data_IF_261117673260
#
_entry.id   IF_261117673260
#
_cell.length_a   1.000
_cell.length_b   1.000
_cell.length_c   1.000
_cell.angle_alpha   90.00
_cell.angle_beta   90.00
_cell.angle_gamma   90.00
#
_symmetry.space_group_name_H-M   'P 1'
#
loop_
_entity.id
_entity.type
_entity.pdbx_description
1 polymer ?
#
# COMPACT_ATOMS: atom_id res chain seq x y z
N UNK A 1 -49.97 21.04 -27.48
CA UNK A 1 -50.82 21.38 -26.02
C UNK A 1 -51.17 20.55 -25.18
N UNK A 2 -50.42 20.76 -23.86
CA UNK A 2 -50.45 19.91 -23.15
C UNK A 2 -51.67 20.21 -22.05
N UNK A 3 -52.60 19.20 -22.01
CA UNK A 3 -54.27 19.33 -21.61
C UNK A 3 -53.45 19.26 -20.41
N UNK A 4 -54.02 20.74 -19.71
CA UNK A 4 -54.04 21.37 -18.40
C UNK A 4 -55.20 20.93 -17.57
N UNK A 5 -54.75 20.03 -16.60
CA UNK A 5 -55.57 19.19 -15.25
C UNK A 5 -55.23 20.08 -13.74
N UNK A 6 -56.34 20.00 -13.22
CA UNK A 6 -56.50 20.52 -11.60
C UNK A 6 -55.14 19.39 -10.93
N UNK A 7 -56.03 17.94 -11.24
CA UNK A 7 -55.10 17.04 -10.65
C UNK A 7 -53.80 17.03 -10.50
N UNK A 8 -52.97 17.91 -11.72
CA UNK A 8 -51.69 17.77 -11.55
C UNK A 8 -51.05 18.88 -10.89
N UNK A 9 -52.09 19.91 -10.43
CA UNK A 9 -51.10 21.44 -9.20
C UNK A 9 -50.31 21.39 -8.88
N UNK A 10 -50.69 20.45 -8.17
CA UNK A 10 -49.59 19.75 -6.71
C UNK A 10 -48.86 19.01 -7.21
N UNK A 11 -47.62 18.74 -7.46
CA UNK A 11 -46.56 17.45 -7.74
C UNK A 11 -46.32 16.51 -7.06
N UNK A 12 -46.69 15.18 -7.23
CA UNK A 12 -46.67 14.28 -6.04
C UNK A 12 -45.31 14.44 -5.46
N UNK A 13 -45.51 14.16 -4.01
CA UNK A 13 -44.03 14.53 -2.85
C UNK A 13 -43.01 13.29 -3.55
N UNK A 14 -41.96 13.58 -4.49
CA UNK A 14 -40.75 12.56 -4.45
C UNK A 14 -40.08 11.92 -3.57
N UNK A 15 -40.42 10.97 -3.34
CA UNK A 15 -39.54 10.05 -2.19
C UNK A 15 -38.23 10.31 -2.65
N UNK A 16 -37.24 10.92 -1.79
CA UNK A 16 -35.59 10.98 -1.94
C UNK A 16 -35.19 9.17 -1.16
N UNK A 17 -34.88 8.79 -1.98
CA UNK A 17 -33.83 7.35 -1.41
C UNK A 17 -32.86 7.44 -0.74
N UNK A 18 -32.80 7.14 0.79
CA UNK A 18 -31.91 7.70 1.70
C UNK A 18 -30.18 6.72 0.79
N UNK A 19 -29.24 7.49 1.43
CA UNK A 19 -28.06 6.68 0.71
C UNK A 19 -27.67 5.66 1.58
N UNK A 20 -27.11 4.60 1.01
CA UNK A 20 -27.05 2.92 0.94
C UNK A 20 -25.78 3.68 2.06
N UNK A 21 -25.38 3.08 3.32
CA UNK A 21 -24.16 2.69 4.30
C UNK A 21 -23.19 2.94 3.19
N UNK A 22 -21.76 3.53 3.81
CA UNK A 22 -20.63 3.65 3.75
C UNK A 22 -19.96 2.26 3.65
N UNK A 23 -19.66 1.50 2.34
CA UNK A 23 -18.79 0.65 2.64
C UNK A 23 -17.51 0.51 3.15
N UNK A 24 -17.72 -0.74 4.83
CA UNK A 24 -16.61 -0.97 5.31
C UNK A 24 -15.69 -2.30 4.89
N UNK A 25 -14.19 -2.14 4.22
CA UNK A 25 -13.56 -3.01 4.68
C UNK A 25 -13.62 -3.65 5.08
N UNK A 26 -13.08 -5.30 4.81
CA UNK A 26 -12.51 -6.33 5.45
C UNK A 26 -11.35 -6.12 6.13
N UNK A 27 -10.20 -5.22 5.70
CA UNK A 27 -9.19 -4.97 6.41
C UNK A 27 -9.35 -4.01 7.78
N UNK A 28 -8.78 -4.51 8.96
CA UNK A 28 -8.92 -4.04 10.34
C UNK A 28 -8.23 -2.54 10.03
N UNK A 29 -8.60 -1.65 10.48
CA UNK A 29 -7.58 -0.25 10.28
C UNK A 29 -6.68 0.25 11.40
N UNK A 30 -7.02 -0.40 12.44
CA UNK A 30 -5.96 -0.61 13.56
C UNK A 30 -5.00 -1.95 13.63
N UNK A 31 -3.46 -1.41 13.67
CA UNK A 31 -2.67 -2.62 13.57
C UNK A 31 -1.40 -2.90 14.60
N UNK A 32 -1.56 -3.65 15.16
CA UNK A 32 -0.58 -3.86 16.77
C UNK A 32 0.55 -4.07 15.96
N UNK A 33 1.58 -3.28 16.78
CA UNK A 33 2.88 -2.91 16.45
C UNK A 33 3.91 -3.78 15.75
N UNK A 34 4.00 -5.23 17.08
CA UNK A 34 4.54 -6.40 16.22
C UNK A 34 4.31 -7.12 14.90
N UNK A 35 3.39 -6.53 14.24
CA UNK A 35 2.98 -7.40 13.10
C UNK A 35 3.73 -6.49 11.82
N UNK A 36 4.68 -5.04 12.31
CA UNK A 36 5.22 -4.84 11.27
C UNK A 36 6.64 -5.31 11.88
N UNK A 37 8.04 -5.52 10.53
CA UNK A 37 9.09 -5.75 10.47
C UNK A 37 10.27 -4.90 11.24
N UNK A 38 9.65 -3.24 11.05
CA UNK A 38 10.15 -2.43 11.72
C UNK A 38 9.58 -1.61 12.30
N UNK A 39 10.33 -1.48 13.96
CA UNK A 39 10.05 -0.83 14.74
C UNK A 39 9.62 -1.43 16.11
N UNK A 40 9.45 -1.08 17.35
CA UNK A 40 9.12 -1.51 18.62
C UNK A 40 7.71 -2.54 18.78
N UNK A 41 7.72 -4.01 19.11
CA UNK A 41 7.25 -4.91 18.76
C UNK A 41 5.64 -4.65 20.01
N UNK A 42 6.41 -4.15 21.25
CA UNK A 42 5.54 -3.84 22.06
C UNK A 42 4.55 -2.75 22.69
N UNK A 43 3.34 -2.73 23.04
CA UNK A 43 2.67 -1.80 23.83
C UNK A 43 2.84 -1.42 25.02
N UNK A 44 3.37 -0.60 25.61
CA UNK A 44 3.22 -0.27 27.38
C UNK A 44 3.18 1.01 27.57
N UNK A 45 2.25 1.49 28.71
CA UNK A 45 1.30 2.72 28.75
C UNK A 45 2.74 3.64 29.08
N UNK A 46 3.36 3.43 29.73
CA UNK A 46 4.62 4.70 30.31
C UNK A 46 6.23 3.95 30.43
N UNK A 47 6.49 3.23 29.68
CA UNK A 47 7.86 2.92 29.71
C UNK A 47 9.11 3.82 29.35
N UNK A 48 8.77 4.68 28.84
CA UNK A 48 9.59 5.85 28.06
C UNK A 48 9.56 6.84 29.55
N UNK A 49 8.63 7.50 30.00
CA UNK A 49 8.08 8.46 30.61
C UNK A 49 8.00 8.46 32.17
N UNK A 50 7.68 6.81 32.41
CA UNK A 50 7.38 6.96 33.18
C UNK A 50 5.85 7.23 34.06
N UNK A 51 5.92 7.13 35.58
CA UNK A 51 4.77 7.69 35.73
C UNK A 51 5.11 9.04 36.56
N UNK A 52 4.07 10.52 36.48
CA UNK A 52 4.14 11.08 37.40
C UNK A 52 4.20 11.53 38.84
N UNK A 53 5.09 12.53 39.53
CA UNK A 53 5.38 12.75 40.72
C UNK A 53 4.41 12.35 41.66
N UNK A 54 4.61 11.71 42.66
CA UNK A 54 3.40 11.88 43.83
C UNK A 54 2.66 10.64 43.57
N UNK A 55 2.76 9.86 42.33
CA UNK A 55 2.18 8.58 42.05
C UNK A 55 3.04 7.27 42.34
N UNK A 56 4.56 7.75 42.38
CA UNK A 56 5.19 6.69 42.48
C UNK A 56 5.53 6.48 44.09
N UNK A 57 4.53 5.99 44.68
CA UNK A 57 4.73 6.37 46.67
C UNK A 57 4.66 4.64 46.74
N UNK A 58 5.43 4.20 48.10
CA UNK A 58 5.57 2.53 48.10
C UNK A 58 4.41 2.05 48.90
N UNK A 59 3.56 0.86 48.02
CA UNK A 59 2.72 -0.02 48.37
C UNK A 59 2.66 -1.11 49.36
N UNK A 60 2.03 -1.64 50.56
CA UNK A 60 2.38 -2.73 51.51
C UNK A 60 1.78 -4.00 50.41
N UNK A 61 2.86 -4.80 50.51
CA UNK A 61 2.80 -6.08 50.22
C UNK A 61 1.95 -7.31 50.73
N UNK A 62 0.79 -8.08 50.39
CA UNK A 62 0.23 -8.83 51.10
C UNK A 62 1.09 -10.05 50.72
N UNK A 63 0.78 -11.55 51.87
CA UNK A 63 1.02 -12.74 51.38
C UNK A 63 0.88 -13.23 50.34
N UNK A 64 1.47 -14.17 49.45
CA UNK A 64 1.11 -14.95 48.47
C UNK A 64 0.96 -13.90 46.96
N UNK A 65 0.77 -12.38 47.52
CA UNK A 65 0.48 -11.24 46.34
C UNK A 65 0.55 -11.38 45.24
N UNK A 66 2.38 -12.05 45.02
CA UNK A 66 2.95 -11.79 43.71
C UNK A 66 3.52 -13.58 43.38
N UNK A 67 2.77 -14.40 43.74
CA UNK A 67 2.67 -15.74 43.00
C UNK A 67 1.37 -16.24 42.62
N UNK A 68 2.42 -17.04 41.37
CA UNK A 68 1.74 -16.91 40.03
C UNK A 68 -0.02 -18.11 40.50
N UNK A 69 -1.05 -18.10 40.54
CA UNK A 69 -2.34 -19.01 40.60
C UNK A 69 -2.21 -19.74 38.88
N UNK A 70 -1.93 -20.89 39.34
CA UNK A 70 -2.00 -22.22 38.27
C UNK A 70 -3.62 -22.63 38.42
N UNK A 71 -4.51 -23.13 37.25
CA UNK A 71 -5.51 -23.12 36.80
C UNK A 71 -5.13 -24.63 37.32
N UNK A 72 -6.77 -25.59 37.04
CA UNK A 72 -6.42 -26.70 37.69
C UNK A 72 -6.57 -27.50 36.17
N UNK A 73 -5.83 -28.88 36.56
CA UNK A 73 -5.59 -29.50 34.84
C UNK A 73 -6.36 -29.66 34.11
N UNK A 74 -6.50 -29.67 33.12
CA UNK A 74 -7.19 -29.99 31.95
C UNK A 74 -6.81 -30.63 31.18
N UNK A 75 -7.48 -31.02 29.74
CA UNK A 75 -6.54 -31.48 28.30
C UNK A 75 -6.60 -30.08 28.07
N UNK A 76 -5.57 -29.53 27.21
CA UNK A 76 -5.88 -28.88 26.56
C UNK A 76 -6.98 -28.25 25.26
N UNK A 77 -7.16 -26.95 24.59
CA UNK A 77 -8.35 -26.95 23.75
C UNK A 77 -7.61 -27.06 22.16
N UNK A 78 -6.33 -27.31 22.09
CA UNK A 78 -5.47 -27.59 20.67
C UNK A 78 -4.83 -29.22 21.09
N UNK A 79 -5.35 -30.60 20.68
CA UNK A 79 -4.91 -31.49 20.83
C UNK A 79 -3.51 -31.97 19.74
N UNK A 80 -2.42 -32.57 20.27
CA UNK A 80 -1.67 -32.60 19.29
C UNK A 80 -1.92 -34.17 18.55
N UNK A 81 -2.22 -33.18 16.63
CA UNK A 81 -2.18 -34.50 16.24
C UNK A 81 -1.13 -35.83 16.27
N UNK A 82 -1.75 -36.55 16.02
CA UNK A 82 -0.81 -37.81 15.85
C UNK A 82 -0.29 -38.27 14.59
N UNK A 83 0.72 -37.72 13.96
CA UNK A 83 0.74 -38.04 12.17
C UNK A 83 1.61 -39.00 11.89
N UNK A 84 1.85 -39.97 12.85
CA UNK A 84 2.45 -41.36 12.70
C UNK A 84 1.73 -42.12 12.94
N UNK A 85 1.48 -43.51 11.82
CA UNK A 85 0.80 -44.55 12.51
C UNK A 85 1.51 -44.98 14.05
N UNK A 86 0.38 -45.97 14.65
CA UNK A 86 1.00 -46.76 15.84
C UNK A 86 2.00 -47.47 15.51
N UNK A 87 2.70 -48.22 15.92
CA UNK A 87 3.43 -49.20 15.68
C UNK A 87 2.99 -50.54 15.53
N UNK A 88 2.67 -51.25 14.79
CA UNK A 88 2.21 -52.63 15.22
C UNK A 88 2.39 -53.40 16.01
N UNK A 89 1.38 -54.19 16.32
CA UNK A 89 1.05 -54.76 17.58
C UNK A 89 2.14 -56.23 17.47
N UNK A 90 2.82 -56.77 18.44
CA UNK A 90 3.14 -58.04 18.42
C UNK A 90 3.15 -59.14 18.24
N UNK A 91 1.43 -59.09 18.05
CA UNK A 91 0.53 -60.12 17.10
C UNK A 91 -0.19 -60.52 16.09
N UNK A 92 0.97 -58.97 15.39
CA UNK A 92 0.01 -58.44 13.75
C UNK A 92 1.34 -59.31 13.06
N UNK A 93 1.18 -60.30 12.36
CA UNK A 93 1.69 -61.44 11.54
C UNK A 93 1.72 -60.68 10.58
N UNK A 94 3.27 -60.04 10.26
CA UNK A 94 3.70 -59.38 8.98
C UNK A 94 2.93 -60.18 7.90
N UNK A 95 2.49 -59.53 6.60
CA UNK A 95 2.43 -60.17 5.32
C UNK A 95 3.59 -61.03 4.78
N UNK A 96 3.84 -61.92 5.09
CA UNK A 96 5.30 -62.54 4.71
C UNK A 96 4.44 -63.51 3.56
N UNK A 97 5.33 -64.33 2.87
CA UNK A 97 5.44 -64.93 1.73
C UNK A 97 3.81 -65.08 0.98
N UNK A 98 3.10 -63.77 0.38
CA UNK A 98 2.43 -63.69 -0.42
C UNK A 98 3.25 -63.55 -1.75
N UNK A 99 2.84 -65.40 -2.05
CA UNK A 99 2.97 -65.87 -3.27
C UNK A 99 2.02 -65.94 -4.40
N UNK A 100 2.41 -64.79 -4.93
CA UNK A 100 0.92 -65.39 -6.19
C UNK A 100 0.48 -66.32 -7.28
N UNK A 101 -0.37 -66.99 -7.10
CA UNK A 101 -0.28 -68.10 -8.26
C UNK A 101 -0.14 -67.87 -9.77
N UNK A 102 0.91 -66.45 -9.53
CA UNK A 102 0.80 -65.85 -11.25
C UNK A 102 1.60 -66.57 -12.12
N UNK A 103 1.50 -67.01 -13.22
CA UNK A 103 2.87 -68.07 -14.36
C UNK A 103 3.47 -66.90 -14.94
N UNK A 104 4.78 -66.57 -14.47
CA UNK A 104 5.37 -65.56 -15.01
C UNK A 104 5.80 -65.70 -16.27
N UNK A 105 5.87 -67.51 -16.99
CA UNK A 105 6.28 -67.28 -18.54
C UNK A 105 5.18 -67.00 -19.40
N UNK A 106 4.36 -67.29 -18.57
CA UNK A 106 3.32 -67.00 -19.91
C UNK A 106 2.71 -65.33 -19.49
N UNK A 107 2.73 -64.80 -18.27
CA UNK A 107 2.93 -63.24 -18.09
C UNK A 107 3.75 -62.58 -18.99
N UNK A 108 4.93 -62.87 -18.80
CA UNK A 108 5.50 -62.07 -19.73
C UNK A 108 5.88 -62.33 -21.02
N UNK A 109 5.52 -63.52 -21.81
CA UNK A 109 5.38 -63.51 -23.37
C UNK A 109 4.36 -62.56 -23.14
N UNK A 110 3.03 -62.48 -22.73
CA UNK A 110 2.03 -61.39 -23.04
C UNK A 110 2.30 -59.91 -23.08
N UNK A 111 3.56 -59.95 -21.98
CA UNK A 111 3.63 -58.78 -22.16
C UNK A 111 4.35 -57.95 -23.20
N UNK A 112 5.29 -58.74 -23.43
CA UNK A 112 6.64 -58.75 -24.41
C UNK A 112 5.82 -58.28 -25.53
N UNK A 113 4.86 -59.19 -26.34
CA UNK A 113 4.26 -59.15 -27.30
C UNK A 113 2.85 -58.16 -27.46
N UNK A 114 2.21 -57.68 -26.22
CA UNK A 114 1.54 -56.64 -26.47
C UNK A 114 2.36 -55.31 -26.16
N UNK A 115 3.88 -55.12 -25.16
CA UNK A 115 4.62 -53.89 -25.46
C UNK A 115 4.59 -53.27 -27.13
N UNK A 116 4.26 -52.20 -26.75
CA UNK A 116 4.77 -51.15 -28.27
C UNK A 116 5.90 -51.17 -28.13
N UNK A 117 6.51 -51.02 -29.45
CA UNK A 117 8.01 -50.31 -29.25
C UNK A 117 8.14 -49.05 -28.87
N UNK A 118 9.23 -49.02 -28.68
CA UNK A 118 9.90 -47.39 -27.50
C UNK A 118 10.05 -46.56 -28.27
N UNK A 119 11.45 -45.97 -27.96
CA UNK A 119 11.23 -44.94 -28.51
C UNK A 119 11.84 -44.92 -30.01
N UNK A 120 11.16 -44.98 -30.53
CA UNK A 120 11.52 -44.80 -32.45
C UNK A 120 12.35 -43.30 -32.79
N UNK A 121 12.80 -43.36 -33.05
CA UNK A 121 13.52 -42.00 -33.66
C UNK A 121 12.37 -41.28 -34.26
N UNK A 122 12.02 -40.16 -33.85
CA UNK A 122 11.18 -38.72 -34.43
C UNK A 122 11.71 -37.91 -35.64
N UNK A 123 11.11 -38.02 -36.50
CA UNK A 123 11.65 -36.99 -37.74
C UNK A 123 11.78 -35.91 -36.94
N UNK A 124 12.97 -35.04 -37.25
CA UNK A 124 13.27 -33.29 -36.91
C UNK A 124 12.14 -32.44 -36.85
N UNK A 125 11.76 -31.71 -36.12
CA UNK A 125 10.49 -30.84 -36.27
C UNK A 125 10.34 -30.04 -37.31
N UNK A 126 10.05 -30.12 -38.38
CA UNK A 126 9.39 -29.50 -39.42
C UNK A 126 8.87 -28.00 -38.70
N UNK A 127 9.15 -26.77 -38.36
CA UNK A 127 8.81 -25.47 -38.16
C UNK A 127 7.82 -25.16 -39.20
N UNK A 128 8.16 -25.10 -40.33
CA UNK A 128 6.84 -24.80 -41.07
C UNK A 128 5.54 -25.02 -40.94
N UNK A 129 5.22 -26.40 -40.78
CA UNK A 129 4.42 -26.96 -40.24
C UNK A 129 3.22 -26.77 -38.96
N UNK A 130 4.02 -25.42 -38.25
CA UNK A 130 2.67 -24.65 -37.24
C UNK A 130 1.48 -24.57 -37.16
N UNK A 131 0.28 -24.94 -36.55
CA UNK A 131 -1.13 -24.52 -37.16
C UNK A 131 -1.66 -23.46 -37.04
N UNK A 132 -0.62 -22.85 -36.59
CA UNK A 132 -0.55 -20.87 -36.43
C UNK A 132 0.09 -20.44 -37.27
N UNK A 133 1.34 -20.90 -38.09
CA UNK A 133 1.91 -20.28 -39.33
C UNK A 133 1.35 -19.51 -39.89
N UNK A 134 1.83 -17.95 -39.98
CA UNK A 134 1.01 -16.80 -40.93
C UNK A 134 0.20 -16.56 -40.17
N UNK A 135 -0.73 -16.84 -39.34
CA UNK A 135 -1.79 -16.63 -38.39
C UNK A 135 -1.71 -15.37 -37.39
N UNK A 136 -2.00 -14.37 -37.05
CA UNK A 136 -1.52 -13.52 -35.98
C UNK A 136 -1.91 -13.97 -34.63
N UNK A 137 -1.32 -14.48 -33.72
CA UNK A 137 -1.71 -14.81 -32.56
C UNK A 137 -2.61 -14.15 -31.45
N UNK A 138 -3.38 -14.93 -30.87
CA UNK A 138 -4.66 -13.69 -30.33
C UNK A 138 -4.11 -13.00 -28.80
N UNK A 139 -3.52 -13.34 -28.32
CA UNK A 139 -2.75 -12.62 -27.42
C UNK A 139 -2.38 -10.94 -27.47
N UNK A 140 -1.75 -11.11 -29.16
CA UNK A 140 -1.26 -9.86 -29.59
C UNK A 140 -2.53 -8.82 -29.81
N UNK A 141 -3.91 -9.58 -30.21
CA UNK A 141 -5.12 -8.28 -30.29
C UNK A 141 -5.47 -7.94 -28.72
N UNK A 142 -5.38 -8.91 -27.73
CA UNK A 142 -5.64 -8.38 -26.05
C UNK A 142 -4.31 -7.31 -25.79
N UNK A 143 -3.29 -7.71 -26.08
CA UNK A 143 -2.59 -6.59 -25.74
C UNK A 143 -2.56 -5.23 -26.71
N UNK A 144 -2.91 -5.22 -27.56
CA UNK A 144 -3.57 -3.87 -28.12
C UNK A 144 -4.36 -2.88 -27.49
N UNK A 145 -5.64 -3.97 -27.36
CA UNK A 145 -6.92 -3.60 -26.72
C UNK A 145 -6.47 -3.18 -25.30
N UNK A 146 -5.66 -3.73 -24.35
CA UNK A 146 -5.45 -3.28 -22.94
C UNK A 146 -4.36 -1.95 -23.46
N UNK A 147 -3.61 -2.19 -24.50
CA UNK A 147 -2.51 -0.55 -24.77
C UNK A 147 -3.90 0.47 -24.85
N UNK A 148 -4.79 0.23 -25.50
CA UNK A 148 -5.85 1.12 -25.98
C UNK A 148 -6.55 1.69 -25.14
N UNK A 149 -6.92 0.74 -24.17
CA UNK A 149 -8.02 1.41 -23.24
C UNK A 149 -6.88 2.22 -22.13
N UNK A 150 -5.36 2.61 -21.45
CA UNK A 150 -4.50 2.33 -21.07
C UNK A 150 -4.37 3.79 -21.24
N UNK A 151 -4.48 4.08 -22.66
CA UNK A 151 -4.27 5.29 -23.66
C UNK A 151 -5.47 5.94 -23.38
N UNK A 152 -6.42 5.93 -23.60
CA UNK A 152 -7.32 6.44 -23.47
C UNK A 152 -7.86 6.92 -21.52
N UNK A 153 -7.82 6.36 -20.76
CA UNK A 153 -7.64 6.24 -19.39
C UNK A 153 -6.47 7.58 -19.26
N UNK A 154 -5.33 7.49 -19.83
CA UNK A 154 -4.68 8.60 -19.24
C UNK A 154 -4.75 9.91 -20.13
N UNK A 155 -5.69 9.45 -21.09
CA UNK A 155 -5.77 11.37 -21.95
C UNK A 155 -7.02 11.54 -21.44
N UNK A 156 -7.63 11.06 -20.75
CA UNK A 156 -9.02 11.51 -19.96
C UNK A 156 -8.69 12.30 -18.44
N UNK A 157 -7.24 11.26 -17.84
CA UNK A 157 -7.05 11.77 -16.61
C UNK A 157 -6.36 13.51 -16.85
N UNK A 158 -5.46 13.17 -18.32
CA UNK A 158 -4.86 14.44 -18.40
C UNK A 158 -5.79 15.74 -18.83
N UNK A 159 -7.07 15.26 -19.47
CA UNK A 159 -8.04 16.61 -19.96
C UNK A 159 -8.64 16.82 -19.02
N UNK A 160 -8.99 15.77 -17.74
CA UNK A 160 -9.36 16.36 -16.63
C UNK A 160 -8.58 17.33 -15.22
N UNK A 161 -7.11 16.98 -15.45
CA UNK A 161 -6.25 18.13 -14.96
C UNK A 161 -6.18 19.30 -15.24
N UNK A 162 -6.18 18.94 -16.53
CA UNK A 162 -5.73 20.54 -17.35
C UNK A 162 -6.77 21.15 -18.11
N UNK A 163 -8.11 21.17 -17.79
CA UNK A 163 -9.41 21.74 -17.51
C UNK A 163 -9.05 22.61 -16.59
N UNK A 164 -8.65 23.99 -17.43
CA UNK A 164 -8.87 24.88 -16.45
C UNK A 164 -10.41 25.20 -15.09
N UNK A 165 -9.96 25.18 -14.14
CA UNK A 165 -10.96 25.88 -12.99
C UNK A 165 -11.65 26.56 -13.75
N UNK A 166 -13.23 27.04 -14.30
CA UNK A 166 -13.72 27.94 -15.15
C UNK A 166 -14.12 28.85 -13.69
N UNK A 167 -13.44 29.00 -12.51
CA UNK A 167 -13.97 30.09 -11.28
C UNK A 167 -12.60 30.51 -10.67
N UNK A 168 -11.43 30.49 -11.23
CA UNK A 168 -10.27 31.06 -10.68
C UNK A 168 -10.14 32.56 -11.59
N UNK A 169 -10.74 33.46 -9.93
CA UNK A 169 -10.53 34.62 -10.29
C UNK A 169 -9.26 35.39 -10.36
N UNK A 170 -8.62 35.67 -11.60
CA UNK A 170 -7.41 35.69 -11.67
C UNK A 170 -7.54 37.32 -11.25
N UNK A 171 -6.97 37.69 -10.31
CA UNK A 171 -6.65 39.47 -9.87
C UNK A 171 -5.10 39.66 -10.55
N UNK A 172 -5.11 41.37 -10.23
CA UNK A 172 -3.71 41.71 -10.79
C UNK A 172 -3.53 42.96 -9.70
N UNK A 173 -2.43 42.05 -9.24
CA UNK A 173 -2.07 42.30 -8.35
C UNK A 173 -1.28 44.29 -8.09
N UNK A 174 -2.00 44.92 -7.49
CA UNK A 174 -1.45 46.65 -7.17
C UNK A 174 -0.17 46.86 -7.43
N UNK A 175 0.29 48.10 -7.42
CA UNK A 175 1.42 48.57 -7.33
C UNK A 175 2.08 48.57 -6.28
N UNK A 176 0.97 49.43 -5.14
CA UNK A 176 1.60 49.35 -3.86
C UNK A 176 1.41 48.35 -3.05
N UNK A 177 0.65 47.36 -3.08
CA UNK A 177 1.07 45.90 -2.56
C UNK A 177 1.97 45.13 -3.19
N UNK A 178 2.50 45.42 -4.30
CA UNK A 178 3.43 44.94 -4.84
C UNK A 178 4.68 45.63 -3.89
N UNK A 179 4.81 46.94 -3.80
CA UNK A 179 5.98 47.64 -3.10
C UNK A 179 6.02 46.91 -1.48
N UNK A 180 4.78 46.56 -0.68
CA UNK A 180 4.39 46.86 0.29
C UNK A 180 5.07 45.28 0.48
N UNK A 181 4.93 44.09 -0.69
CA UNK A 181 4.85 43.16 -0.42
C UNK A 181 6.53 42.84 -0.49
N UNK A 182 7.49 43.50 -1.45
CA UNK A 182 8.82 43.77 -1.61
C UNK A 182 9.66 44.18 -0.66
N UNK A 183 8.93 45.69 0.32
CA UNK A 183 9.81 45.90 1.47
C UNK A 183 9.51 44.08 2.99
N UNK A 184 8.67 43.44 2.85
CA UNK A 184 8.41 42.93 3.52
C UNK A 184 9.44 41.24 3.08
N UNK A 185 9.32 41.51 2.19
CA UNK A 185 10.63 39.80 1.68
C UNK A 185 11.52 40.50 1.89
N UNK A 186 12.25 41.87 1.47
CA UNK A 186 13.59 42.64 2.12
C UNK A 186 13.93 42.37 3.71
N UNK A 187 12.87 42.99 4.56
CA UNK A 187 12.51 42.98 5.80
C UNK A 187 13.12 41.46 6.57
N UNK A 188 12.43 40.61 5.40
CA UNK A 188 12.25 38.86 6.33
C UNK A 188 13.83 38.96 5.73
N UNK A 189 14.62 38.70 4.58
CA UNK A 189 15.55 38.69 4.06
C UNK A 189 16.38 38.82 4.81
N UNK A 190 16.39 40.41 5.54
CA UNK A 190 17.67 41.05 7.12
C UNK A 190 17.43 40.02 7.78
N UNK A 191 16.50 39.63 8.45
CA UNK A 191 16.05 38.55 9.74
C UNK A 191 17.01 37.63 9.32
N UNK A 192 16.67 37.21 8.38
CA UNK A 192 17.15 35.37 8.40
C UNK A 192 18.63 35.33 7.91
N UNK A 193 19.26 36.68 7.42
CA UNK A 193 20.45 36.70 7.03
C UNK A 193 21.02 37.27 8.36
N UNK A 194 20.68 38.05 9.39
CA UNK A 194 21.49 38.36 10.26
C UNK A 194 21.50 37.06 11.49
N UNK A 195 20.40 36.09 11.25
CA UNK A 195 20.27 35.06 11.96
C UNK A 195 22.00 34.22 11.46
N UNK A 196 21.74 34.27 10.10
CA UNK A 196 22.51 33.47 9.21
C UNK A 196 24.13 33.86 9.90
N UNK A 197 24.32 35.19 9.36
CA UNK A 197 25.88 35.66 9.82
C UNK A 197 26.02 35.63 11.20
N UNK A 198 25.04 35.60 12.37
CA UNK A 198 25.00 34.79 13.56
C UNK A 198 25.42 33.33 14.72
N UNK A 199 25.52 32.74 12.88
CA UNK A 199 25.48 31.25 13.18
C UNK A 199 27.43 31.03 13.25
N UNK A 200 27.71 30.11 14.26
CA UNK A 200 29.17 29.83 14.63
C UNK A 200 29.65 29.16 13.69
N UNK A 201 31.10 29.85 13.65
CA UNK A 201 32.03 29.72 12.19
C UNK A 201 32.45 28.37 11.80
N UNK A 202 32.30 27.63 13.13
CA UNK A 202 32.41 26.34 13.40
C UNK A 202 30.99 24.75 13.29
N UNK A 203 31.49 24.29 12.07
CA UNK A 203 29.93 23.45 11.26
C UNK A 203 30.40 21.85 11.77
N UNK A 204 30.33 21.66 13.03
CA UNK A 204 30.92 20.27 13.41
C UNK A 204 30.21 19.55 13.18
N UNK A 205 29.07 19.80 13.28
CA UNK A 205 27.89 18.98 14.41
C UNK A 205 26.64 18.96 13.02
N UNK A 206 26.01 17.76 12.52
CA UNK A 206 25.32 17.87 11.51
C UNK A 206 24.04 18.47 11.79
N UNK A 207 23.46 18.40 12.88
CA UNK A 207 22.34 19.79 13.15
C UNK A 207 23.05 21.17 12.45
N UNK A 208 24.05 21.14 12.70
CA UNK A 208 24.42 22.81 12.52
C UNK A 208 24.60 23.10 10.57
N UNK A 209 25.09 22.20 10.13
CA UNK A 209 24.69 21.73 8.93
C UNK A 209 23.72 22.05 8.11
N UNK A 210 22.64 21.16 8.88
CA UNK A 210 21.47 20.95 8.26
C UNK A 210 20.61 22.61 8.46
N UNK A 211 21.12 23.38 9.51
CA UNK A 211 20.07 24.48 10.15
C UNK A 211 20.81 25.95 9.18
N UNK A 212 22.11 25.43 8.60
CA UNK A 212 22.82 26.50 7.94
C UNK A 212 22.06 26.35 6.43
N UNK A 213 21.80 25.15 5.93
CA UNK A 213 21.16 24.62 4.52
C UNK A 213 20.32 25.19 4.77
N UNK A 214 19.30 24.90 5.75
CA UNK A 214 17.82 25.16 5.68
C UNK A 214 17.85 26.77 5.38
N UNK A 215 18.87 27.52 6.02
CA UNK A 215 18.56 29.03 5.98
C UNK A 215 19.16 29.37 4.81
N UNK A 216 20.24 28.96 4.19
CA UNK A 216 20.64 28.78 2.81
C UNK A 216 20.08 29.07 1.75
N UNK A 217 19.04 27.83 2.15
CA UNK A 217 17.70 27.70 0.67
C UNK A 217 17.11 28.69 0.74
N UNK A 218 16.42 29.47 2.32
CA UNK A 218 15.19 30.05 2.31
C UNK A 218 15.47 31.62 1.65
N UNK A 219 17.26 31.63 1.89
CA UNK A 219 17.50 33.36 1.53
C UNK A 219 17.48 32.98 0.06
N UNK A 220 17.92 31.89 -0.66
CA UNK A 220 18.26 31.59 -2.15
C UNK A 220 16.54 31.38 -2.54
N UNK A 221 15.88 31.31 -2.08
CA UNK A 221 14.28 31.21 -2.33
C UNK A 221 13.75 32.99 -2.20
N UNK A 222 13.70 33.66 -1.04
CA UNK A 222 13.59 34.90 -0.92
C UNK A 222 14.23 36.02 -1.96
N UNK A 223 15.49 35.50 -2.36
CA UNK A 223 16.54 35.93 -3.78
C UNK A 223 15.85 35.83 -4.53
N UNK A 224 14.89 34.74 -5.13
CA UNK A 224 14.89 35.09 -6.78
C UNK A 224 13.18 35.01 -6.34
N UNK A 225 12.60 35.26 -5.61
CA UNK A 225 11.26 35.91 -5.39
C UNK A 225 11.19 37.39 -5.15
N UNK A 226 12.23 38.05 -4.92
CA UNK A 226 12.99 39.38 -5.01
C UNK A 226 12.97 39.53 -6.41
N UNK A 227 13.23 38.97 -6.62
CA UNK A 227 14.46 39.25 -8.53
C UNK A 227 13.44 38.93 -9.52
N UNK A 228 12.10 37.76 -9.34
CA UNK A 228 10.92 37.62 -9.96
C UNK A 228 9.84 38.85 -9.94
N UNK A 229 9.68 39.20 -8.69
CA UNK A 229 8.94 40.86 -8.27
C UNK A 229 9.45 41.97 -9.07
N UNK A 230 10.65 42.02 -8.81
CA UNK A 230 11.29 43.22 -9.18
C UNK A 230 11.26 43.55 -10.78
N UNK A 231 11.95 41.84 -11.37
CA UNK A 231 11.67 42.09 -12.93
C UNK A 231 10.05 42.32 -13.83
N UNK A 232 9.12 41.79 -12.60
CA UNK A 232 7.84 41.78 -13.42
C UNK A 232 7.16 43.17 -13.50
N UNK A 233 6.68 43.49 -13.74
CA UNK A 233 5.94 44.79 -14.39
C UNK A 233 4.28 44.57 -14.09
N UNK A 234 3.77 43.27 -14.25
CA UNK A 234 2.50 42.76 -13.82
C UNK A 234 2.59 41.66 -13.37
N UNK A 235 2.06 41.21 -12.03
CA UNK A 235 2.28 39.84 -11.13
C UNK A 235 0.51 39.55 -11.08
N UNK A 236 -0.01 38.37 -11.97
CA UNK A 236 -1.18 37.61 -11.57
C UNK A 236 -1.60 36.90 -10.53
N UNK A 237 -2.24 37.55 -9.57
CA UNK A 237 -2.93 36.37 -8.29
C UNK A 237 -3.83 35.38 -9.13
N UNK A 238 -3.76 34.32 -8.49
CA UNK A 238 -4.92 33.36 -8.33
C UNK A 238 -5.03 33.31 -7.09
N UNK A 239 -6.45 33.69 -7.09
CA UNK A 239 -7.59 33.60 -5.69
C UNK A 239 -8.22 31.87 -5.62
N UNK A 240 -7.67 30.88 -4.25
CA UNK A 240 -7.89 29.75 -4.10
C UNK A 240 -9.46 30.20 -3.42
#
# INVERSE_FOLDING_TARGET
>A
MQEESVYALIPNPQEIPSRPPMHNSKFLGKTHPSQFEFGQSKVQPHATMGRPDGTNGPARLHPHEKEPKLPAPGPPTNPKQKVRPPIPSKDDVPKMGLTSNKNFITSNAVDVILAKPGKVPQPEFQWTQKPDYGRVPLYLKRNKERVAKEKEQFSQFIRVREAPDANAHVSQLSPDDRQQLIRHLKNKWGSVNTAYQGLSLTVDTAMKKIRKEAMERELAEIERDIRTLERGEVVLVVED
#
